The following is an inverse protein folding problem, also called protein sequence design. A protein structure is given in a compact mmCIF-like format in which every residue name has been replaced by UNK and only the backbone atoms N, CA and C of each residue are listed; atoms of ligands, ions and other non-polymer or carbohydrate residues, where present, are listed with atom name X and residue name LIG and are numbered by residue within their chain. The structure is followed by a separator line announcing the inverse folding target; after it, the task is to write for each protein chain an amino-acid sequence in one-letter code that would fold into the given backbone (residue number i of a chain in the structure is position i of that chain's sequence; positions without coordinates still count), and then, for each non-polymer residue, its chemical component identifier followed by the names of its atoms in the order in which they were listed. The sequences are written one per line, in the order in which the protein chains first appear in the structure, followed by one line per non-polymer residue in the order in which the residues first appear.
data_IF_579535716960
#
_entry.id   IF_579535716960
#
_cell.length_a   1.000
_cell.length_b   1.000
_cell.length_c   1.000
_cell.angle_alpha   90.00
_cell.angle_beta   90.00
_cell.angle_gamma   90.00
#
_symmetry.space_group_name_H-M   'P 1'
#
loop_
_entity.id
_entity.type
_entity.pdbx_description
1 polymer ?
#
# COMPACT_ATOMS: atom_id res chain seq x y z
N UNK A 1 36.39 -66.76 -15.84
CA UNK A 1 35.78 -65.11 -15.45
C UNK A 1 36.44 -64.67 -13.99
N UNK A 2 36.90 -63.73 -13.96
CA UNK A 2 37.83 -62.97 -12.84
C UNK A 2 37.04 -62.13 -11.94
N UNK A 3 37.74 -62.71 -10.96
CA UNK A 3 36.70 -61.89 -10.01
C UNK A 3 37.61 -60.36 -9.99
N UNK A 4 37.12 -58.98 -9.78
CA UNK A 4 37.97 -57.91 -9.58
C UNK A 4 36.77 -57.21 -7.92
N UNK A 5 38.00 -57.23 -6.91
CA UNK A 5 37.58 -56.92 -6.49
C UNK A 5 37.96 -55.06 -6.08
N UNK A 6 36.70 -54.41 -5.57
CA UNK A 6 36.88 -53.00 -5.87
C UNK A 6 37.15 -52.65 -4.25
N UNK A 7 38.60 -52.20 -3.77
CA UNK A 7 38.81 -51.90 -2.35
C UNK A 7 38.00 -50.26 -2.67
N UNK A 8 36.87 -49.82 -2.44
CA UNK A 8 36.30 -48.39 -2.02
C UNK A 8 37.54 -48.21 -0.89
N UNK A 9 38.56 -47.25 -0.69
CA UNK A 9 39.50 -46.69 -0.12
C UNK A 9 38.30 -45.88 1.05
N UNK A 10 38.40 -46.34 2.31
CA UNK A 10 37.71 -45.13 3.11
C UNK A 10 38.49 -44.05 3.45
N UNK A 11 38.73 -42.50 2.32
CA UNK A 11 39.36 -41.52 2.05
C UNK A 11 38.58 -40.65 3.28
N UNK A 12 38.79 -40.80 4.88
CA UNK A 12 38.11 -39.82 6.09
C UNK A 12 38.86 -38.62 5.78
N UNK A 13 38.45 -37.80 4.86
CA UNK A 13 38.86 -36.51 5.09
C UNK A 13 38.91 -35.55 5.83
N UNK A 14 39.26 -35.59 7.53
CA UNK A 14 39.18 -34.81 8.32
C UNK A 14 39.04 -33.44 7.71
N UNK A 15 37.68 -32.99 8.07
CA UNK A 15 37.38 -31.34 7.97
C UNK A 15 37.74 -30.37 8.57
N UNK A 16 38.95 -29.83 8.27
CA UNK A 16 39.88 -28.76 9.38
C UNK A 16 38.72 -27.77 9.91
N UNK A 17 38.57 -27.71 11.21
CA UNK A 17 37.09 -27.03 11.93
C UNK A 17 37.37 -25.58 11.05
N UNK A 18 35.77 -25.37 10.65
CA UNK A 18 36.05 -24.08 9.54
C UNK A 18 36.11 -23.27 10.85
N UNK A 19 37.02 -22.03 10.63
CA UNK A 19 37.01 -20.88 11.45
C UNK A 19 35.75 -20.50 10.84
N UNK A 20 35.32 -19.66 12.72
CA UNK A 20 33.93 -19.04 12.70
C UNK A 20 34.07 -17.80 11.55
N UNK A 21 33.53 -18.00 10.66
CA UNK A 21 33.02 -16.70 9.77
C UNK A 21 32.62 -15.46 10.12
N UNK A 22 33.30 -14.93 10.30
CA UNK A 22 32.88 -13.41 11.36
C UNK A 22 31.70 -12.56 9.94
N UNK A 23 30.68 -11.85 10.80
CA UNK A 23 29.75 -12.63 9.68
C UNK A 23 29.69 -11.13 8.91
N UNK A 24 29.83 -11.01 7.51
CA UNK A 24 29.87 -10.10 6.78
C UNK A 24 29.06 -8.77 7.54
N UNK A 25 30.12 -7.57 7.62
CA UNK A 25 29.61 -6.18 8.39
C UNK A 25 28.26 -6.03 7.20
N UNK A 26 27.15 -5.82 7.65
CA UNK A 26 25.88 -5.64 6.78
C UNK A 26 26.31 -4.01 6.53
N UNK A 27 26.26 -3.80 5.57
CA UNK A 27 26.76 -2.41 5.06
C UNK A 27 25.30 -1.80 5.46
N UNK A 28 25.41 -0.64 6.39
CA UNK A 28 24.14 0.15 6.83
C UNK A 28 24.05 1.61 6.32
N UNK A 29 23.28 2.09 5.05
CA UNK A 29 23.61 3.55 5.06
C UNK A 29 23.60 4.71 5.69
N UNK A 30 24.47 5.56 5.92
CA UNK A 30 24.74 6.53 7.12
C UNK A 30 23.60 7.33 7.49
N UNK A 31 22.56 7.06 6.80
CA UNK A 31 21.64 7.67 7.53
C UNK A 31 20.96 6.59 8.31
N UNK A 32 21.05 5.22 7.86
CA UNK A 32 20.38 4.45 9.31
C UNK A 32 21.17 4.21 10.40
N UNK A 33 22.45 4.55 10.26
CA UNK A 33 23.87 4.69 11.43
C UNK A 33 22.92 5.64 12.02
N UNK A 34 22.61 6.81 11.61
CA UNK A 34 22.22 7.74 12.93
C UNK A 34 20.81 7.80 12.77
N UNK A 35 20.20 7.27 12.65
CA UNK A 35 18.56 6.82 13.20
C UNK A 35 19.04 5.51 13.99
N UNK A 36 20.05 4.56 13.92
CA UNK A 36 19.86 3.85 15.12
C UNK A 36 20.83 4.45 16.15
N UNK A 37 21.26 5.76 15.77
CA UNK A 37 21.93 6.58 17.13
C UNK A 37 20.99 6.85 18.06
N UNK A 38 19.79 7.17 17.88
CA UNK A 38 18.55 8.41 19.10
C UNK A 38 18.76 6.53 19.90
N UNK A 39 17.92 6.92 21.07
CA UNK A 39 17.28 6.27 21.50
C UNK A 39 16.07 6.06 20.96
N UNK A 40 14.97 4.63 21.34
CA UNK A 40 14.00 4.29 20.80
C UNK A 40 13.07 4.10 22.42
N UNK A 41 12.77 5.37 22.48
CA UNK A 41 12.21 5.69 23.73
C UNK A 41 10.59 4.38 24.18
N UNK A 42 10.42 4.15 25.13
CA UNK A 42 9.41 3.24 25.48
C UNK A 42 7.90 4.14 25.53
N UNK A 43 6.89 3.84 24.76
CA UNK A 43 5.91 4.87 24.68
C UNK A 43 5.50 4.55 26.01
N UNK A 44 5.35 4.53 27.12
CA UNK A 44 4.96 4.67 28.44
C UNK A 44 5.80 4.79 29.05
N UNK A 45 7.13 4.58 29.15
CA UNK A 45 7.49 4.73 30.80
C UNK A 45 9.09 5.61 30.40
N UNK A 46 9.41 5.65 28.51
CA UNK A 46 10.37 6.40 27.84
C UNK A 46 11.40 5.74 28.00
N UNK A 47 12.17 4.69 28.52
CA UNK A 47 13.54 3.42 28.65
C UNK A 47 14.09 3.05 27.25
N UNK A 48 15.28 3.05 27.15
CA UNK A 48 15.52 2.90 25.72
C UNK A 48 15.74 1.45 25.61
N UNK A 49 14.83 1.09 24.11
CA UNK A 49 14.06 -0.13 24.07
C UNK A 49 15.26 -0.57 22.93
N UNK A 50 16.52 -0.29 22.81
CA UNK A 50 17.30 -0.44 21.95
C UNK A 50 18.14 -1.74 22.28
N UNK A 51 18.83 -2.60 21.47
CA UNK A 51 19.01 -3.58 21.65
C UNK A 51 17.99 -5.02 22.75
N UNK A 52 16.76 -4.60 23.28
CA UNK A 52 16.35 -4.99 23.99
C UNK A 52 16.07 -6.62 23.20
N UNK A 53 15.85 -7.66 23.69
CA UNK A 53 15.86 -9.12 23.38
C UNK A 53 14.02 -9.41 23.47
N UNK A 54 13.84 -9.13 24.74
CA UNK A 54 12.74 -9.30 25.19
C UNK A 54 11.21 -8.65 24.99
N UNK A 55 10.13 -9.50 24.34
CA UNK A 55 8.78 -8.73 23.76
C UNK A 55 8.57 -7.29 25.37
N UNK A 56 8.97 -7.63 26.30
CA UNK A 56 8.84 -6.80 27.08
C UNK A 56 9.55 -5.69 27.90
N UNK A 57 9.14 -4.41 28.12
CA UNK A 57 10.38 -3.51 28.79
C UNK A 57 10.26 -4.03 30.43
N UNK A 58 11.59 -3.65 30.63
CA UNK A 58 12.51 -4.14 31.73
C UNK A 58 11.65 -3.26 32.62
N UNK A 59 11.74 -2.06 32.55
CA UNK A 59 10.70 -0.86 33.64
C UNK A 59 9.35 -0.65 33.67
N UNK A 60 8.33 -0.75 32.71
CA UNK A 60 7.13 -0.53 33.04
C UNK A 60 6.68 -2.17 32.90
N UNK A 61 6.90 -3.38 32.84
CA UNK A 61 6.49 -4.32 32.12
C UNK A 61 5.37 -4.08 30.86
N UNK A 62 5.24 -3.00 30.20
CA UNK A 62 4.48 -3.06 28.79
C UNK A 62 4.97 -4.18 27.80
N UNK A 63 4.03 -4.91 27.12
CA UNK A 63 4.53 -6.21 26.23
C UNK A 63 4.42 -5.08 24.89
N UNK A 64 5.59 -5.73 24.27
CA UNK A 64 6.32 -4.57 23.26
C UNK A 64 5.66 -5.37 22.04
N UNK A 65 4.28 -5.30 21.36
CA UNK A 65 3.98 -5.74 20.57
C UNK A 65 4.25 -4.67 19.23
N UNK A 66 4.55 -5.30 18.27
CA UNK A 66 4.68 -4.95 16.86
C UNK A 66 4.21 -3.65 16.65
N UNK A 67 2.67 -3.15 16.66
CA UNK A 67 2.16 -1.99 16.82
C UNK A 67 2.48 -0.98 17.93
N UNK A 68 3.13 -0.98 18.86
CA UNK A 68 3.53 -0.20 20.53
C UNK A 68 5.38 0.04 19.43
N UNK A 69 5.94 -0.90 19.38
CA UNK A 69 7.06 -0.68 18.50
C UNK A 69 6.92 0.41 17.49
N UNK A 70 5.82 0.14 16.15
CA UNK A 70 6.09 1.30 15.32
C UNK A 70 5.45 2.58 15.77
N UNK A 71 4.47 2.69 16.97
CA UNK A 71 4.22 3.90 17.80
C UNK A 71 5.31 4.80 18.10
N UNK A 72 6.40 3.61 19.24
CA UNK A 72 7.45 4.23 19.41
C UNK A 72 8.90 4.56 18.13
N UNK A 73 8.69 4.32 17.42
CA UNK A 73 9.31 4.92 16.08
C UNK A 73 9.01 5.94 15.48
N UNK A 74 8.11 5.98 15.30
CA UNK A 74 7.02 7.02 14.90
C UNK A 74 6.75 7.87 16.20
N UNK A 75 6.81 8.47 17.07
CA UNK A 75 7.02 9.02 17.77
C UNK A 75 8.59 9.79 17.99
N UNK A 76 9.63 8.59 17.60
CA UNK A 76 11.03 8.78 17.65
C UNK A 76 10.93 9.89 16.45
N UNK A 77 10.69 9.51 15.23
CA UNK A 77 11.19 10.21 14.04
C UNK A 77 10.62 11.69 14.02
N UNK A 78 9.53 12.08 14.85
CA UNK A 78 8.83 13.58 15.40
C UNK A 78 8.29 13.38 14.33
N UNK A 79 7.73 12.38 13.57
CA UNK A 79 6.12 12.07 13.15
C UNK A 79 4.96 12.42 13.55
N UNK A 80 4.90 13.46 13.96
CA UNK A 80 3.66 13.93 14.94
C UNK A 80 2.41 12.65 14.23
N UNK A 81 2.10 11.73 15.32
CA UNK A 81 0.60 10.86 14.53
C UNK A 81 0.10 11.83 14.03
N UNK A 82 -0.43 11.42 12.87
CA UNK A 82 -1.84 12.50 11.91
C UNK A 82 -2.88 12.36 12.86
N UNK A 83 -2.73 13.33 14.05
CA UNK A 83 -4.12 13.44 14.74
C UNK A 83 -5.30 14.41 13.90
N UNK A 84 -4.52 14.83 13.09
CA UNK A 84 -5.90 15.61 11.89
C UNK A 84 -5.47 14.69 11.07
N UNK A 85 -7.26 15.21 10.16
CA UNK A 85 -7.33 14.95 8.63
C UNK A 85 -6.33 15.42 7.82
N UNK A 86 -5.95 14.24 7.06
CA UNK A 86 -4.84 14.03 5.97
C UNK A 86 -4.85 15.16 5.10
N UNK A 87 -4.25 16.31 5.50
CA UNK A 87 -5.16 17.13 4.56
C UNK A 87 -4.60 17.11 3.15
N UNK A 88 -3.44 16.06 2.35
CA UNK A 88 -3.29 15.69 1.79
C UNK A 88 -4.59 15.04 0.18
N UNK A 89 -5.24 14.30 1.33
CA UNK A 89 -6.04 13.33 0.66
C UNK A 89 -7.25 14.29 0.71
N UNK A 90 -7.73 15.15 1.05
CA UNK A 90 -8.36 16.31 1.26
C UNK A 90 -8.39 17.07 -0.09
N UNK A 91 -6.87 17.30 -0.59
CA UNK A 91 -6.61 18.18 -1.78
C UNK A 91 -6.87 17.56 -2.78
N UNK A 92 -6.43 16.30 -2.55
CA UNK A 92 -6.12 15.48 -3.82
C UNK A 92 -7.55 15.20 -4.05
N UNK A 93 -8.80 14.52 -3.19
CA UNK A 93 -10.31 15.20 -3.21
C UNK A 93 -10.77 16.25 -4.35
N UNK A 94 -10.61 17.14 -3.68
CA UNK A 94 -11.02 18.28 -3.71
C UNK A 94 -10.62 18.73 -5.54
N UNK A 95 -9.12 18.58 -5.74
CA UNK A 95 -8.65 18.76 -7.48
C UNK A 95 -9.67 17.98 -8.01
N UNK A 96 -9.15 16.51 -7.88
CA UNK A 96 -10.07 15.46 -8.82
C UNK A 96 -11.25 15.96 -9.10
N UNK A 97 -11.64 15.96 -8.06
CA UNK A 97 -13.24 16.33 -8.25
C UNK A 97 -13.79 17.42 -8.86
N UNK A 98 -12.86 19.00 -8.73
CA UNK A 98 -12.94 20.06 -9.34
C UNK A 98 -13.24 19.75 -10.82
N UNK A 99 -11.89 18.90 -10.83
CA UNK A 99 -11.10 18.83 -12.60
C UNK A 99 -12.20 17.90 -13.44
N UNK A 100 -12.57 17.06 -12.38
CA UNK A 100 -13.91 15.91 -13.53
C UNK A 100 -14.91 16.71 -13.52
N UNK A 101 -15.49 17.45 -12.52
CA UNK A 101 -16.71 18.13 -12.49
C UNK A 101 -16.41 19.24 -13.88
N UNK A 102 -15.51 20.08 -14.04
CA UNK A 102 -15.38 20.95 -15.25
C UNK A 102 -15.24 20.32 -16.49
N UNK A 103 -14.24 19.11 -16.66
CA UNK A 103 -14.70 18.41 -18.02
C UNK A 103 -15.50 17.49 -18.26
N UNK A 104 -16.62 17.44 -17.28
CA UNK A 104 -18.11 16.67 -17.04
C UNK A 104 -19.11 17.82 -18.14
N UNK A 105 -18.73 18.95 -17.02
CA UNK A 105 -19.76 20.33 -17.56
C UNK A 105 -19.40 20.71 -19.33
N UNK A 106 -18.59 20.62 -19.56
CA UNK A 106 -17.81 21.03 -20.91
C UNK A 106 -17.82 20.37 -22.06
N UNK A 107 -17.80 18.99 -21.73
CA UNK A 107 -18.06 17.72 -22.70
C UNK A 107 -19.66 17.92 -22.89
N UNK A 108 -20.24 17.65 -21.74
CA UNK A 108 -21.94 16.97 -21.73
C UNK A 108 -23.13 18.12 -21.26
N UNK A 109 -22.52 19.22 -20.70
CA UNK A 109 -23.05 19.81 -19.51
C UNK A 109 -23.61 19.14 -18.60
N UNK A 110 -24.70 19.43 -18.17
CA UNK A 110 -25.49 18.95 -16.89
C UNK A 110 -25.64 17.49 -16.78
N UNK A 111 -25.76 16.56 -17.96
CA UNK A 111 -25.40 15.59 -18.11
C UNK A 111 -24.41 14.37 -18.05
N UNK A 112 -23.34 15.47 -18.23
CA UNK A 112 -21.85 14.90 -18.16
C UNK A 112 -21.84 14.95 -16.83
N UNK A 113 -21.87 15.73 -16.05
CA UNK A 113 -21.87 16.23 -14.87
C UNK A 113 -22.53 14.99 -13.63
N UNK A 114 -23.80 14.67 -13.83
CA UNK A 114 -24.63 13.59 -12.97
C UNK A 114 -23.90 12.34 -13.57
N UNK A 115 -23.34 12.20 -14.53
CA UNK A 115 -23.16 10.60 -14.72
C UNK A 115 -21.51 10.44 -14.24
N UNK A 116 -20.52 11.90 -14.14
CA UNK A 116 -19.52 11.27 -13.90
C UNK A 116 -19.61 11.60 -12.30
N UNK A 117 -20.48 12.21 -11.70
CA UNK A 117 -20.92 12.17 -10.30
C UNK A 117 -21.42 10.70 -9.77
N UNK A 118 -22.35 10.19 -10.64
CA UNK A 118 -22.57 8.65 -10.41
C UNK A 118 -21.24 8.13 -10.44
N UNK A 119 -20.92 7.90 -11.21
CA UNK A 119 -19.40 6.95 -11.43
C UNK A 119 -18.77 7.11 -10.36
N UNK A 120 -18.25 8.12 -10.17
CA UNK A 120 -17.18 8.49 -8.91
C UNK A 120 -18.10 8.00 -7.59
N UNK A 121 -19.21 7.89 -7.19
CA UNK A 121 -19.96 7.30 -5.83
C UNK A 121 -20.14 5.87 -6.04
N UNK A 122 -20.05 5.40 -6.96
CA UNK A 122 -20.17 4.27 -7.28
C UNK A 122 -18.44 3.39 -7.16
N UNK A 123 -17.85 4.07 -7.95
CA UNK A 123 -16.63 3.95 -7.67
C UNK A 123 -15.77 3.93 -6.46
N UNK A 124 -16.18 4.65 -5.77
CA UNK A 124 -15.30 4.90 -4.16
C UNK A 124 -16.37 3.92 -3.43
N UNK A 125 -17.51 3.58 -3.56
CA UNK A 125 -18.35 2.53 -2.71
C UNK A 125 -17.89 1.29 -3.13
N UNK A 126 -17.66 0.76 -4.53
CA UNK A 126 -17.14 -0.44 -4.85
C UNK A 126 -15.50 -0.73 -3.87
N UNK A 127 -14.81 0.60 -4.60
CA UNK A 127 -13.29 0.34 -3.78
C UNK A 127 -13.51 0.48 -2.64
N UNK A 128 -14.17 0.83 -1.52
CA UNK A 128 -14.47 1.00 -0.35
C UNK A 128 -14.57 -0.57 -0.16
N UNK A 129 -15.38 -1.05 -0.45
CA UNK A 129 -15.93 -2.64 -0.05
C UNK A 129 -14.86 -3.59 -0.53
N UNK A 130 -14.19 -3.12 -1.30
CA UNK A 130 -13.09 -4.39 -1.69
C UNK A 130 -12.08 -4.22 -0.41
N UNK A 131 -11.63 -3.30 -0.72
CA UNK A 131 -10.34 -2.36 0.37
C UNK A 131 -10.48 -3.03 1.90
N UNK A 132 -12.18 -2.89 2.28
CA UNK A 132 -12.42 -3.69 3.54
C UNK A 132 -12.49 -5.20 3.90
N UNK A 133 -13.03 -5.56 2.93
CA UNK A 133 -12.55 -7.34 2.25
C UNK A 133 -11.44 -7.59 2.03
N UNK A 134 -10.42 -7.01 1.67
CA UNK A 134 -9.10 -7.65 2.11
C UNK A 134 -8.98 -7.32 2.85
N UNK A 135 -8.62 -6.02 3.78
CA UNK A 135 -8.29 -5.52 5.00
C UNK A 135 -8.21 -7.00 5.73
N UNK A 136 -9.96 -7.63 6.09
CA UNK A 136 -10.88 -8.39 6.31
C UNK A 136 -9.33 -9.75 6.53
N UNK A 137 -9.71 -9.90 4.99
CA UNK A 137 -8.88 -11.53 4.89
C UNK A 137 -7.64 -11.56 5.01
N UNK A 138 -6.45 -10.83 5.02
CA UNK A 138 -4.95 -10.45 4.71
C UNK A 138 -4.25 -9.85 5.51
N UNK A 139 -4.83 -8.16 5.25
CA UNK A 139 -3.81 -7.38 5.65
C UNK A 139 -3.88 -7.10 6.93
N UNK A 140 -4.71 -7.22 7.87
CA UNK A 140 -5.43 -6.74 8.88
C UNK A 140 -5.87 -5.33 9.11
N UNK A 141 -6.34 -4.69 10.07
CA UNK A 141 -6.42 -3.22 10.27
C UNK A 141 -5.71 -2.26 10.92
N UNK A 142 -4.59 -1.43 10.21
CA UNK A 142 -4.01 -0.79 10.63
C UNK A 142 -4.53 0.89 11.05
N UNK A 143 -5.17 0.95 10.19
CA UNK A 143 -5.74 2.27 10.24
C UNK A 143 -7.26 2.51 10.45
N UNK A 144 -8.00 3.72 11.65
CA UNK A 144 -9.31 3.74 11.82
C UNK A 144 -10.09 3.71 10.22
N UNK A 145 -11.29 3.38 10.45
CA UNK A 145 -12.18 3.21 9.18
C UNK A 145 -12.48 4.50 8.70
N UNK A 146 -12.48 5.67 9.27
CA UNK A 146 -13.03 6.93 8.98
C UNK A 146 -11.67 7.91 8.03
N UNK A 147 -10.43 7.21 7.88
CA UNK A 147 -9.44 7.99 7.45
C UNK A 147 -8.97 6.82 6.53
N UNK A 148 -8.99 5.85 6.32
CA UNK A 148 -8.96 5.24 5.16
C UNK A 148 -10.24 5.31 4.16
N UNK A 149 -11.40 5.68 4.58
CA UNK A 149 -12.41 5.91 3.74
C UNK A 149 -11.83 7.69 3.26
N UNK A 150 -11.45 8.24 4.06
CA UNK A 150 -11.31 9.77 3.46
C UNK A 150 -10.26 9.48 2.26
N UNK A 151 -9.32 8.41 2.71
CA UNK A 151 -7.75 8.39 1.43
C UNK A 151 -8.35 7.69 0.48
N UNK A 152 -9.36 7.41 0.06
CA UNK A 152 -9.91 6.02 -0.75
C UNK A 152 -11.00 7.54 -1.43
N UNK A 153 -11.26 8.39 -1.04
CA UNK A 153 -12.29 9.14 -1.21
C UNK A 153 -11.22 10.14 -2.10
N UNK A 154 -9.98 10.50 -1.34
CA UNK A 154 -8.45 11.17 -2.21
C UNK A 154 -8.38 10.53 -3.52
N UNK A 155 -8.01 9.45 -3.09
CA UNK A 155 -7.22 8.59 -4.49
C UNK A 155 -8.01 8.38 -5.56
N UNK A 156 -9.46 8.29 -5.33
CA UNK A 156 -10.31 7.97 -6.18
C UNK A 156 -11.11 9.33 -7.07
N UNK A 157 -11.10 10.60 -5.83
CA UNK A 157 -11.13 11.94 -6.60
C UNK A 157 -10.71 12.16 -7.42
N UNK A 158 -8.77 12.23 -7.24
CA UNK A 158 -7.96 12.67 -7.94
C UNK A 158 -7.92 11.57 -9.35
N UNK A 159 -8.34 10.26 -9.19
CA UNK A 159 -8.21 8.85 -10.35
C UNK A 159 -8.88 9.45 -11.32
N UNK A 160 -10.56 10.02 -10.94
CA UNK A 160 -11.43 10.39 -11.54
C UNK A 160 -11.18 11.78 -12.37
N UNK A 161 -10.48 12.50 -12.00
CA UNK A 161 -10.01 14.37 -12.59
C UNK A 161 -9.04 13.86 -13.56
N UNK A 162 -7.62 12.57 -13.59
CA UNK A 162 -7.05 12.15 -14.55
C UNK A 162 -7.36 11.47 -15.82
N UNK A 163 -8.01 10.87 -15.08
CA UNK A 163 -9.36 10.00 -16.52
C UNK A 163 -10.30 10.76 -17.17
N UNK A 164 -10.59 11.86 -16.31
CA UNK A 164 -10.85 12.52 -17.13
C UNK A 164 -10.22 13.72 -18.49
N UNK A 165 -9.15 14.03 -17.67
CA UNK A 165 -8.69 14.43 -18.60
C UNK A 165 -7.88 14.03 -19.50
N UNK A 166 -7.99 12.59 -19.60
CA UNK A 166 -7.55 11.38 -20.58
C UNK A 166 -8.46 11.34 -21.62
N UNK A 167 -9.56 11.70 -21.53
CA UNK A 167 -10.55 11.64 -22.43
C UNK A 167 -10.46 13.21 -23.24
N UNK A 168 -9.70 14.19 -23.21
CA UNK A 168 -9.47 15.13 -24.12
C UNK A 168 -8.51 14.56 -25.14
N UNK A 169 -7.43 13.63 -24.81
CA UNK A 169 -6.37 12.93 -25.64
C UNK A 169 -6.96 11.85 -26.44
N UNK A 170 -7.03 11.98 -27.90
CA UNK A 170 -7.65 10.63 -28.24
C UNK A 170 -6.86 9.27 -28.93
N UNK A 171 -6.40 8.99 -27.01
CA UNK A 171 -5.62 7.56 -27.12
C UNK A 171 -6.20 6.55 -26.98
N UNK A 172 -6.07 5.39 -27.93
CA UNK A 172 -6.21 3.75 -28.18
C UNK A 172 -6.69 3.33 -26.71
N UNK A 173 -7.97 2.70 -26.65
CA UNK A 173 -8.55 2.51 -25.58
C UNK A 173 -7.85 1.32 -24.52
N UNK A 174 -7.17 0.98 -25.25
CA UNK A 174 -6.23 -0.29 -24.40
C UNK A 174 -5.04 0.63 -23.50
N UNK A 175 -4.89 1.21 -24.39
CA UNK A 175 -3.01 2.25 -24.00
C UNK A 175 -3.78 3.12 -22.70
N UNK A 176 -5.10 3.37 -23.04
CA UNK A 176 -5.81 4.32 -22.21
C UNK A 176 -5.98 3.67 -20.82
N UNK A 177 -6.16 2.40 -20.63
CA UNK A 177 -7.18 1.56 -19.77
C UNK A 177 -5.64 0.95 -19.16
N UNK A 178 -4.54 0.61 -19.39
CA UNK A 178 -2.99 0.14 -19.13
C UNK A 178 -2.41 1.26 -17.77
N UNK A 179 -2.30 2.69 -18.62
CA UNK A 179 -2.14 3.57 -18.10
C UNK A 179 -2.79 4.40 -17.06
N UNK A 180 -4.34 4.21 -16.99
CA UNK A 180 -5.37 4.54 -15.78
C UNK A 180 -4.96 3.24 -14.56
N UNK A 181 -5.06 2.16 -14.43
CA UNK A 181 -4.42 1.03 -13.88
C UNK A 181 -3.40 1.14 -13.41
N UNK A 182 -2.31 1.89 -13.87
CA UNK A 182 -1.02 1.97 -12.93
C UNK A 182 -0.80 3.37 -12.79
N UNK A 183 -1.46 4.05 -12.77
CA UNK A 183 -2.07 5.19 -12.18
C UNK A 183 -2.61 5.18 -10.82
N UNK A 184 -3.67 4.60 -11.31
CA UNK A 184 -5.01 3.53 -9.48
C UNK A 184 -4.06 3.32 -8.64
N UNK A 185 -3.13 2.23 -9.47
CA UNK A 185 -2.36 1.08 -8.33
C UNK A 185 -1.54 2.13 -7.30
N UNK A 186 -0.07 3.16 -8.24
CA UNK A 186 0.31 4.29 -7.38
C UNK A 186 -0.72 5.23 -6.70
N UNK A 187 -1.71 5.76 -7.08
CA UNK A 187 -2.21 6.54 -6.16
C UNK A 187 -2.85 5.82 -5.27
N UNK A 188 -3.63 4.36 -5.39
CA UNK A 188 -4.00 4.07 -3.49
C UNK A 188 -2.78 3.40 -2.86
N UNK A 189 -1.39 3.10 -3.40
CA UNK A 189 -0.35 2.47 -2.80
C UNK A 189 0.31 4.02 -1.86
N UNK A 190 0.24 4.96 -2.38
CA UNK A 190 0.81 6.04 -1.79
C UNK A 190 -0.43 7.00 -0.73
N UNK A 191 -1.99 6.70 -0.97
CA UNK A 191 -2.97 7.15 -0.26
C UNK A 191 -3.15 6.21 0.73
N UNK A 192 -2.84 4.92 0.75
CA UNK A 192 -3.31 3.90 1.62
C UNK A 192 -2.57 3.27 2.54
N UNK A 193 -0.92 4.30 1.92
CA UNK A 193 0.44 3.32 2.20
C UNK A 193 0.69 1.80 2.54
N UNK A 194 -0.31 1.61 1.25
CA UNK A 194 0.29 0.06 1.25
C UNK A 194 1.02 -0.32 0.08
N UNK A 195 1.69 -1.54 0.38
CA UNK A 195 2.96 -2.23 -0.70
C UNK A 195 1.68 -2.24 -2.04
N UNK A 196 2.94 -1.95 -2.93
CA UNK A 196 2.45 -1.98 -4.56
C UNK A 196 1.77 -3.46 -5.37
N UNK A 197 1.68 -3.94 -4.30
CA UNK A 197 0.94 -5.48 -4.91
C UNK A 197 0.01 -5.79 -4.52
N UNK A 198 -0.69 -5.02 -3.26
CA UNK A 198 -1.63 -5.29 -2.93
C UNK A 198 -2.63 -4.40 -3.18
N UNK A 199 -1.81 -3.23 -3.63
CA UNK A 199 -2.36 -1.68 -4.36
C UNK A 199 -2.70 -2.48 -5.53
N UNK A 200 -1.89 -2.96 -6.29
CA UNK A 200 -2.37 -3.64 -7.59
C UNK A 200 -3.13 -4.52 -7.62
N UNK A 201 -3.25 -5.39 -6.53
CA UNK A 201 -5.15 -6.49 -6.10
C UNK A 201 -5.74 -5.47 -6.55
N UNK A 202 -6.25 -4.56 -5.38
CA UNK A 202 -7.58 -3.83 -5.28
C UNK A 202 -7.68 -3.55 -6.36
N UNK A 203 -6.85 -2.51 -7.25
CA UNK A 203 -6.86 -2.23 -8.90
C UNK A 203 -7.67 -2.89 -9.65
N UNK A 204 -6.99 -4.54 -9.10
CA UNK A 204 -8.05 -5.13 -10.64
C UNK A 204 -8.84 -5.46 -9.95
N UNK A 205 -9.33 -6.14 -8.87
CA UNK A 205 -10.92 -6.17 -8.59
C UNK A 205 -11.73 -5.02 -8.83
N UNK A 206 -11.50 -3.76 -8.60
CA UNK A 206 -12.16 -2.68 -9.01
C UNK A 206 -12.51 -2.56 -10.35
N UNK A 207 -11.66 -2.97 -10.90
CA UNK A 207 -11.52 -2.68 -12.33
C UNK A 207 -12.37 -3.33 -13.55
N UNK A 208 -12.16 -4.87 -12.96
CA UNK A 208 -13.31 -5.78 -13.24
C UNK A 208 -14.66 -5.95 -12.54
N UNK A 209 -14.73 -5.16 -11.19
CA UNK A 209 -15.92 -4.27 -11.11
C UNK A 209 -16.78 -4.10 -11.94
N UNK A 210 -16.11 -2.89 -11.99
CA UNK A 210 -16.75 -1.44 -13.56
C UNK A 210 -16.34 -2.08 -14.53
N UNK A 211 -15.85 -3.19 -15.25
CA UNK A 211 -16.28 -3.39 -16.45
C UNK A 211 -16.96 -4.20 -16.20
N UNK A 212 -18.02 -5.17 -15.27
CA UNK A 212 -18.76 -5.99 -15.47
C UNK A 212 -20.21 -5.07 -15.32
N UNK A 213 -19.76 -4.03 -14.25
CA UNK A 213 -21.14 -3.06 -14.27
C UNK A 213 -21.24 -1.97 -15.45
N UNK A 214 -20.19 -1.73 -16.00
CA UNK A 214 -20.53 -1.49 -17.93
C UNK A 214 -20.70 -2.29 -18.93
N UNK A 215 -20.58 -3.53 -18.68
CA UNK A 215 -20.86 -4.24 -19.71
C UNK A 215 -22.79 -4.81 -19.32
N UNK A 216 -23.07 -4.78 -18.47
CA UNK A 216 -24.64 -5.05 -17.77
C UNK A 216 -25.15 -3.71 -18.13
N UNK A 217 -24.53 -2.83 -17.75
CA UNK A 217 -25.69 -1.20 -18.18
C UNK A 217 -25.57 -1.32 -19.65
N UNK A 218 -24.64 -1.98 -20.45
CA UNK A 218 -24.74 -2.02 -22.19
C UNK A 218 -26.19 -2.97 -22.48
N UNK A 219 -25.93 -4.45 -21.56
CA UNK A 219 -26.96 -5.37 -21.99
C UNK A 219 -28.15 -4.48 -21.57
N UNK A 220 -28.36 -4.08 -20.52
CA UNK A 220 -29.68 -3.62 -20.11
C UNK A 220 -30.21 -2.37 -21.03
N UNK A 221 -29.58 -1.54 -21.92
CA UNK A 221 -29.73 -0.95 -22.77
C UNK A 221 -29.58 -1.34 -24.42
N UNK A 222 -29.62 -2.65 -24.39
CA UNK A 222 -29.48 -3.03 -25.89
C UNK A 222 -30.60 -3.32 -26.37
N UNK A 223 -31.26 -3.29 -27.78
CA UNK A 223 -32.11 -2.13 -28.20
C UNK A 223 -33.32 -2.31 -27.75
#
# INVERSE_FOLDING_TARGET
MSSEDVELGSGIYELAPEEPVKPAERWVPPQQAKLDAKPLPCPECGYDLRGLRDDTCPECGLKLTYGVMRRAQDARSGVRPPSGIDKKSIIMAVIGLTLSAAIGWLSNGSTGFLSLGADFVLTVAIGWVVFFVSSIAWIGFDQPLRTTLLQTIGAFGMFAGIWAVMTLIPVPGLVRSVIGFLILTALLADALDIDYQDAGIIAIVVSVMKFALWMSMLALLGP
#
